data_IF_685848156291
#
_entry.id   IF_685848156291
#
_cell.length_a   1.000
_cell.length_b   1.000
_cell.length_c   1.000
_cell.angle_alpha   90.00
_cell.angle_beta   90.00
_cell.angle_gamma   90.00
#
_symmetry.space_group_name_H-M   'P 1'
#
loop_
_entity.id
_entity.type
_entity.pdbx_description
1 polymer ?
#
# COMPACT_ATOMS: atom_id res chain seq x y z
N UNK A 1 26.47 -10.68 -6.76
CA UNK A 1 26.07 -12.32 -6.53
C UNK A 1 27.31 -12.88 -6.72
N UNK A 2 28.31 -13.11 -7.42
CA UNK A 2 29.15 -13.41 -7.79
C UNK A 2 30.22 -13.08 -6.69
N UNK A 3 30.53 -11.97 -6.92
CA UNK A 3 31.76 -11.39 -5.58
C UNK A 3 31.59 -12.09 -4.41
N UNK A 4 30.02 -12.41 -3.98
CA UNK A 4 29.84 -13.27 -2.71
C UNK A 4 29.68 -14.34 -3.01
N UNK A 5 30.37 -15.45 -3.83
CA UNK A 5 30.34 -17.01 -4.31
C UNK A 5 29.03 -17.70 -4.99
N UNK A 6 27.46 -17.15 -5.07
CA UNK A 6 26.94 -17.11 -5.58
C UNK A 6 27.15 -17.25 -7.34
N UNK A 7 26.62 -18.90 -7.41
CA UNK A 7 26.47 -18.68 -9.59
C UNK A 7 25.09 -17.88 -9.69
N UNK A 8 25.47 -17.54 -10.95
CA UNK A 8 24.18 -17.13 -11.59
C UNK A 8 23.19 -18.14 -11.82
N UNK A 9 23.59 -19.44 -12.16
CA UNK A 9 22.49 -20.37 -12.47
C UNK A 9 22.05 -21.16 -11.25
N UNK A 10 22.34 -20.95 -9.80
CA UNK A 10 21.72 -20.72 -8.45
C UNK A 10 20.56 -19.83 -7.78
N UNK A 11 20.74 -18.99 -8.76
CA UNK A 11 19.90 -17.48 -8.16
C UNK A 11 18.29 -17.57 -9.01
N UNK A 12 17.76 -17.43 -8.52
CA UNK A 12 16.23 -17.06 -8.72
C UNK A 12 16.26 -15.48 -8.38
N UNK A 13 16.46 -14.48 -9.40
CA UNK A 13 16.69 -13.37 -9.35
C UNK A 13 15.29 -12.55 -8.93
N UNK A 14 14.08 -13.14 -9.30
CA UNK A 14 12.66 -12.65 -8.91
C UNK A 14 12.37 -13.13 -7.56
N UNK A 15 12.84 -14.66 -7.08
CA UNK A 15 12.53 -14.95 -5.70
C UNK A 15 13.14 -13.91 -4.78
N UNK A 16 14.80 -13.72 -5.04
CA UNK A 16 15.61 -13.21 -4.19
C UNK A 16 15.10 -12.00 -4.56
N UNK A 17 14.61 -11.07 -5.18
CA UNK A 17 13.90 -9.50 -5.46
C UNK A 17 12.66 -9.52 -4.57
N UNK A 18 11.88 -10.77 -4.39
CA UNK A 18 10.41 -10.37 -3.90
C UNK A 18 11.01 -10.95 -2.21
N UNK A 19 11.98 -11.53 -2.07
CA UNK A 19 12.63 -11.96 -0.70
C UNK A 19 13.27 -10.46 -0.14
N UNK A 20 14.03 -9.73 -0.96
CA UNK A 20 14.04 -8.68 0.14
C UNK A 20 13.47 -7.68 -0.29
N UNK A 21 12.14 -7.50 -1.06
CA UNK A 21 11.09 -6.43 -1.32
C UNK A 21 10.65 -6.61 0.16
N UNK A 22 10.36 -8.29 0.29
CA UNK A 22 9.50 -8.64 1.77
C UNK A 22 10.03 -8.34 2.90
N UNK A 23 11.36 -8.08 3.17
CA UNK A 23 11.74 -7.88 3.98
C UNK A 23 12.14 -6.52 4.66
N UNK A 24 12.38 -5.26 3.44
CA UNK A 24 12.67 -4.06 3.50
C UNK A 24 11.27 -3.51 3.99
N UNK A 25 9.96 -4.01 3.15
CA UNK A 25 8.32 -3.66 3.54
C UNK A 25 8.23 -4.01 5.00
N UNK A 26 9.07 -4.85 6.10
CA UNK A 26 8.70 -5.41 7.23
C UNK A 26 7.70 -6.98 7.14
N UNK A 27 7.33 -7.05 6.00
CA UNK A 27 6.50 -8.39 5.91
C UNK A 27 6.69 -9.72 6.58
N UNK A 28 8.22 -9.43 6.01
CA UNK A 28 9.09 -10.75 6.46
C UNK A 28 10.28 -10.22 7.37
N UNK A 29 10.70 -11.36 8.28
CA UNK A 29 12.28 -10.87 9.08
C UNK A 29 12.76 -12.12 8.79
N UNK A 30 14.23 -11.68 9.12
CA UNK A 30 15.62 -13.11 9.12
C UNK A 30 15.14 -14.32 9.52
N UNK A 31 14.29 -14.14 10.83
CA UNK A 31 14.13 -15.33 11.69
C UNK A 31 13.08 -16.48 11.11
N UNK A 32 12.46 -15.72 9.83
CA UNK A 32 11.34 -16.39 9.46
C UNK A 32 11.49 -16.97 8.12
N UNK A 33 12.97 -16.64 7.51
CA UNK A 33 13.13 -16.58 5.95
C UNK A 33 14.34 -16.98 5.80
N UNK A 34 15.02 -17.83 5.06
CA UNK A 34 16.03 -18.19 4.57
C UNK A 34 17.54 -17.23 5.26
N UNK A 35 18.25 -17.30 5.97
CA UNK A 35 19.57 -16.88 6.38
C UNK A 35 20.57 -16.77 5.21
N UNK A 36 20.71 -18.00 4.40
CA UNK A 36 21.29 -18.30 3.09
C UNK A 36 21.25 -16.80 2.41
N UNK A 37 20.31 -16.31 2.75
CA UNK A 37 20.47 -15.38 1.08
C UNK A 37 20.45 -13.37 2.17
N UNK A 38 20.66 -13.56 3.98
CA UNK A 38 20.75 -12.76 4.43
C UNK A 38 22.57 -11.75 4.16
N UNK A 39 23.58 -12.59 3.66
CA UNK A 39 25.01 -11.97 2.94
C UNK A 39 24.53 -10.52 1.56
N UNK A 40 23.95 -11.51 1.01
CA UNK A 40 23.55 -10.82 -0.67
C UNK A 40 22.56 -9.94 -0.58
N UNK A 41 21.19 -9.79 0.53
CA UNK A 41 21.11 -8.34 1.12
C UNK A 41 21.79 -7.21 1.71
N UNK A 42 22.30 -8.01 2.59
CA UNK A 42 23.83 -6.90 3.07
C UNK A 42 24.97 -6.35 1.95
N UNK A 43 25.08 -7.21 1.19
CA UNK A 43 25.83 -6.66 0.07
C UNK A 43 24.64 -5.96 -1.46
N UNK A 44 23.54 -5.96 -1.27
CA UNK A 44 23.08 -5.21 -1.99
C UNK A 44 22.67 -4.05 -1.29
N UNK A 45 22.74 -3.93 0.21
CA UNK A 45 22.38 -2.32 0.60
C UNK A 45 23.21 -1.63 0.77
N UNK A 46 24.58 -2.19 0.84
CA UNK A 46 25.78 -1.94 0.64
C UNK A 46 26.19 -1.16 -0.96
N UNK A 47 25.75 -1.85 -1.61
CA UNK A 47 25.51 -1.29 -3.21
C UNK A 47 24.85 0.23 -3.50
N UNK A 48 23.86 -0.06 -2.90
CA UNK A 48 22.73 0.96 -3.21
C UNK A 48 23.66 2.72 -2.76
N UNK A 49 23.77 2.00 -0.76
CA UNK A 49 24.66 3.12 -0.42
C UNK A 49 25.90 3.76 -1.40
N UNK A 50 26.70 3.06 -1.65
CA UNK A 50 27.83 2.83 -2.19
C UNK A 50 27.71 4.44 -3.85
N UNK A 51 26.31 3.32 -4.72
CA UNK A 51 26.06 4.06 -5.69
C UNK A 51 25.51 5.32 -5.54
N UNK A 52 24.89 5.98 -4.25
CA UNK A 52 23.75 6.99 -3.99
C UNK A 52 22.56 6.87 -4.31
N UNK A 53 22.09 5.46 -4.15
CA UNK A 53 20.86 4.86 -5.36
C UNK A 53 20.03 4.59 -4.31
N UNK A 54 18.57 4.33 -4.57
CA UNK A 54 17.68 3.88 -3.71
C UNK A 54 17.05 2.81 -5.12
N UNK A 55 16.23 2.01 -4.12
CA UNK A 55 14.95 0.76 -4.89
C UNK A 55 13.81 1.93 -4.48
N UNK A 56 12.40 0.94 -5.02
CA UNK A 56 11.45 1.26 -5.04
C UNK A 56 10.82 1.31 -3.43
N UNK A 57 11.41 0.17 -2.72
CA UNK A 57 10.72 -0.07 -1.29
C UNK A 57 11.50 1.16 -0.17
N UNK A 58 13.00 1.71 -1.16
CA UNK A 58 13.06 2.53 -0.25
C UNK A 58 12.63 4.17 -0.34
N UNK A 59 11.69 4.22 -1.75
CA UNK A 59 11.32 5.09 -1.45
C UNK A 59 10.27 6.10 -0.54
N UNK A 60 9.79 4.61 0.19
CA UNK A 60 8.85 4.69 1.15
C UNK A 60 9.34 4.31 2.68
N UNK A 61 9.87 3.08 2.50
CA UNK A 61 10.56 3.06 3.71
C UNK A 61 11.51 3.70 4.51
N UNK A 62 13.15 4.82 3.89
CA UNK A 62 14.05 5.65 4.13
C UNK A 62 12.91 6.73 4.86
N UNK A 63 12.27 7.52 3.89
CA UNK A 63 11.30 8.67 4.53
C UNK A 63 10.72 8.08 5.89
N UNK A 64 10.01 7.28 6.12
CA UNK A 64 9.72 6.94 7.74
C UNK A 64 10.58 6.92 8.51
N UNK A 65 11.86 6.03 8.12
CA UNK A 65 12.73 6.15 8.52
C UNK A 65 13.04 7.38 9.41
N UNK A 66 13.68 8.20 8.50
CA UNK A 66 14.07 9.62 8.70
C UNK A 66 13.27 10.74 9.49
N UNK A 67 12.01 9.93 9.19
CA UNK A 67 10.67 11.06 9.83
C UNK A 67 10.51 10.79 11.80
N UNK A 68 11.28 8.71 11.92
CA UNK A 68 11.31 8.88 12.99
C UNK A 68 12.38 9.16 13.94
N UNK A 69 13.73 9.25 13.26
CA UNK A 69 15.18 9.43 13.45
C UNK A 69 15.23 11.01 13.72
N UNK A 70 14.45 11.94 12.64
CA UNK A 70 14.80 13.18 12.64
C UNK A 70 13.03 14.26 12.99
N UNK A 71 12.89 14.02 14.02
CA UNK A 71 11.22 14.81 14.06
C UNK A 71 11.08 16.03 13.70
N UNK A 72 12.54 16.77 13.53
CA UNK A 72 12.61 17.99 13.00
C UNK A 72 11.95 18.28 11.74
N UNK A 73 12.38 16.97 10.61
CA UNK A 73 12.10 17.14 8.97
C UNK A 73 10.90 16.71 9.10
N UNK A 74 10.68 15.59 10.15
CA UNK A 74 8.81 15.49 9.51
C UNK A 74 7.94 17.02 10.46
N UNK A 75 8.41 17.61 11.10
CA UNK A 75 7.59 18.53 11.37
C UNK A 75 7.58 19.68 10.33
N UNK A 76 9.07 19.85 9.42
CA UNK A 76 8.62 20.25 8.14
C UNK A 76 7.83 19.89 6.97
N UNK A 77 7.63 18.96 6.99
CA UNK A 77 6.83 18.76 6.08
C UNK A 77 5.28 18.60 6.39
N UNK A 78 4.74 18.37 7.63
CA UNK A 78 3.31 18.29 8.05
C UNK A 78 3.20 20.35 8.04
N UNK A 79 4.11 20.78 8.28
CA UNK A 79 4.18 22.06 7.91
C UNK A 79 3.75 23.03 6.58
N UNK A 80 4.78 22.16 5.79
CA UNK A 80 4.23 21.79 4.32
C UNK A 80 3.03 21.51 3.62
N UNK A 81 2.62 20.41 3.72
CA UNK A 81 1.34 19.63 3.67
C UNK A 81 0.15 19.68 4.67
N UNK A 82 -0.36 21.07 4.49
CA UNK A 82 -1.45 20.97 5.33
C UNK A 82 -2.71 19.99 5.14
N UNK A 83 -2.99 19.61 3.68
CA UNK A 83 -4.06 18.40 3.50
C UNK A 83 -2.93 17.08 2.61
N UNK A 84 -3.60 16.35 3.44
CA UNK A 84 -3.20 14.94 2.52
C UNK A 84 -4.53 14.38 1.90
N UNK A 85 -4.60 13.84 0.75
CA UNK A 85 -5.65 13.16 0.17
C UNK A 85 -4.64 11.48 -0.36
N UNK A 86 -5.39 10.51 -0.01
CA UNK A 86 -5.10 9.04 -0.63
C UNK A 86 -5.90 8.89 -1.14
N UNK A 87 -5.85 7.99 -2.54
CA UNK A 87 -6.67 7.67 -3.43
C UNK A 87 -6.53 6.13 -3.70
N UNK A 88 -7.51 5.36 -3.89
CA UNK A 88 -7.16 3.66 -4.18
C UNK A 88 -7.17 3.61 -2.56
N UNK A 89 -7.29 4.05 -1.53
CA UNK A 89 -6.89 3.45 -0.40
C UNK A 89 -7.12 2.29 0.16
N UNK A 90 -7.68 1.03 -0.08
CA UNK A 90 -7.91 -0.25 -0.15
C UNK A 90 -6.62 -1.09 -0.65
N UNK A 91 -5.46 -0.05 -1.57
CA UNK A 91 -4.71 -0.96 -2.01
C UNK A 91 -3.44 -0.80 -1.26
N UNK A 92 -3.41 -0.01 -0.28
CA UNK A 92 -2.35 0.75 0.23
C UNK A 92 -1.55 -0.24 1.18
N UNK A 93 0.01 -0.21 1.41
CA UNK A 93 0.49 -1.40 2.44
C UNK A 93 0.57 -0.98 3.83
N UNK A 94 0.89 -1.55 4.93
CA UNK A 94 1.26 -1.01 5.64
C UNK A 94 2.31 0.20 6.31
N UNK A 95 3.27 0.23 4.88
CA UNK A 95 4.01 1.29 5.17
C UNK A 95 3.58 2.69 5.08
N UNK A 96 2.95 2.36 3.37
CA UNK A 96 2.33 3.45 3.07
C UNK A 96 1.54 4.17 4.11
N UNK A 97 0.42 3.26 4.60
CA UNK A 97 -0.60 3.66 5.87
C UNK A 97 0.51 4.60 6.68
N UNK A 98 1.70 4.03 7.33
CA UNK A 98 2.84 4.58 8.59
C UNK A 98 3.10 6.09 7.82
N UNK A 99 3.71 5.71 6.60
CA UNK A 99 3.78 7.31 6.10
C UNK A 99 3.16 8.35 6.33
N UNK A 100 1.16 7.82 5.26
CA UNK A 100 0.75 8.60 4.81
C UNK A 100 0.56 9.46 7.09
N UNK A 101 0.20 8.19 7.95
CA UNK A 101 0.24 8.41 9.15
C UNK A 101 0.81 9.46 9.49
N UNK A 102 1.89 9.05 9.54
CA UNK A 102 3.30 10.08 10.15
C UNK A 102 3.39 11.71 9.77
N UNK A 103 2.28 12.05 8.38
CA UNK A 103 2.46 13.63 7.65
C UNK A 103 1.21 13.69 8.05
N UNK A 104 0.04 13.09 8.59
CA UNK A 104 -1.31 13.16 8.42
C UNK A 104 -0.85 14.10 9.87
N UNK A 105 -1.78 15.13 10.08
CA UNK A 105 -1.78 16.27 11.44
C UNK A 105 -4.11 15.72 11.52
N UNK A 106 -4.39 16.67 10.87
CA UNK A 106 -5.28 16.55 10.85
C UNK A 106 -6.56 16.47 9.39
N UNK A 107 -5.61 17.34 8.51
CA UNK A 107 -6.64 17.07 7.19
C UNK A 107 -5.99 16.16 6.18
N UNK A 108 -6.75 15.75 6.74
CA UNK A 108 -6.92 13.67 5.95
C UNK A 108 -7.84 13.22 5.42
N UNK A 109 -7.65 13.22 3.74
CA UNK A 109 -8.81 12.48 3.52
C UNK A 109 -8.60 11.32 2.81
N UNK A 110 -8.98 9.99 2.67
CA UNK A 110 -9.44 9.13 1.62
C UNK A 110 -10.08 8.66 1.32
N UNK A 111 -9.64 8.12 0.13
CA UNK A 111 -10.53 7.56 -0.69
C UNK A 111 -10.64 6.34 -1.37
N UNK A 112 -11.24 4.79 -1.55
CA UNK A 112 -11.38 3.67 -1.44
C UNK A 112 -12.78 3.17 -1.68
N UNK A 113 -12.46 2.03 -2.28
CA UNK A 113 -13.46 0.99 -2.33
C UNK A 113 -13.27 -0.36 -1.80
N UNK A 114 -13.36 -0.75 -0.57
CA UNK A 114 -13.10 -1.78 0.13
C UNK A 114 -13.89 -3.09 -0.75
N UNK A 115 -14.83 -3.26 -1.80
CA UNK A 115 -14.82 -3.99 -2.75
C UNK A 115 -13.79 -4.40 -3.89
N UNK A 116 -13.25 -3.19 -4.09
CA UNK A 116 -11.91 -3.55 -5.07
C UNK A 116 -10.58 -3.65 -4.30
N UNK A 117 -10.73 -4.24 -3.17
CA UNK A 117 -9.15 -4.71 -2.78
C UNK A 117 -8.74 -6.13 -2.63
N UNK A 118 -7.98 -5.84 -4.31
CA UNK A 118 -7.66 -7.34 -4.78
C UNK A 118 -6.48 -7.89 -5.03
N UNK A 119 -5.35 -6.56 -4.26
CA UNK A 119 -4.13 -6.52 -4.37
C UNK A 119 -3.38 -7.27 -3.12
N UNK A 120 -3.83 -7.77 -2.18
CA UNK A 120 -3.35 -8.40 -0.83
C UNK A 120 -2.05 -9.05 -1.71
N UNK A 121 -1.73 -9.81 -2.62
CA UNK A 121 -0.82 -10.46 -3.07
C UNK A 121 0.53 -9.30 -3.11
N UNK A 122 0.11 -7.67 -3.60
CA UNK A 122 1.24 -7.14 -3.47
C UNK A 122 1.34 -6.42 -2.27
N UNK A 123 0.74 -6.61 -0.96
CA UNK A 123 1.25 -6.04 0.51
C UNK A 123 -0.08 -4.88 0.48
N UNK A 124 -1.28 -5.23 -0.11
CA UNK A 124 -2.38 -4.19 0.23
C UNK A 124 -2.69 -4.71 1.44
N UNK A 125 -3.11 -3.99 2.89
CA UNK A 125 -3.99 -4.50 3.51
C UNK A 125 -5.44 -3.90 4.26
N UNK A 126 -5.95 -4.81 3.76
CA UNK A 126 -7.47 -4.16 4.29
C UNK A 126 -7.69 -3.57 5.61
N UNK A 127 -6.93 -4.45 6.43
CA UNK A 127 -6.86 -3.23 7.68
C UNK A 127 -6.37 -1.92 8.16
N UNK A 128 -5.96 -1.61 7.23
CA UNK A 128 -5.75 -0.04 6.77
C UNK A 128 -6.96 1.13 7.32
N UNK A 129 -8.13 -0.20 6.11
CA UNK A 129 -9.40 0.93 6.53
C UNK A 129 -10.02 1.27 7.57
N UNK A 130 -9.60 -0.28 8.27
CA UNK A 130 -10.25 -0.24 10.27
C UNK A 130 -9.40 0.59 10.84
N UNK A 131 -8.11 0.72 10.64
CA UNK A 131 -7.17 1.70 11.25
C UNK A 131 -7.44 2.56 11.14
N UNK A 132 -7.77 3.78 10.22
CA UNK A 132 -7.98 4.69 9.48
C UNK A 132 -8.76 5.37 10.62
N UNK A 133 -10.00 4.37 10.92
CA UNK A 133 -11.09 4.65 11.42
C UNK A 133 -10.69 5.34 13.14
N UNK A 134 -10.00 3.96 13.64
CA UNK A 134 -9.26 4.36 14.63
C UNK A 134 -8.27 5.69 14.96
N UNK A 135 -7.89 5.19 14.17
CA UNK A 135 -6.31 6.82 14.50
C UNK A 135 -7.76 8.32 14.19
N UNK A 136 -8.48 8.09 13.19
CA UNK A 136 -9.06 9.30 12.84
C UNK A 136 -10.79 9.59 13.37
N UNK A 137 -11.05 8.95 14.99
CA UNK A 137 -12.13 8.78 15.56
C UNK A 137 -13.33 10.23 14.84
N UNK A 138 -13.07 10.81 14.46
CA UNK A 138 -14.24 11.85 13.85
C UNK A 138 -13.92 12.62 12.90
N UNK A 139 -13.65 11.18 11.65
CA UNK A 139 -13.63 10.85 10.13
C UNK A 139 -15.67 10.71 9.89
N UNK A 140 -15.55 11.62 8.91
CA UNK A 140 -16.41 11.95 8.40
C UNK A 140 -17.06 11.01 6.95
N UNK A 141 -17.71 9.83 6.75
CA UNK A 141 -17.62 8.84 6.20
C UNK A 141 -18.62 9.29 4.96
N UNK A 142 -18.19 9.40 3.81
CA UNK A 142 -19.12 9.90 2.87
C UNK A 142 -19.15 8.85 1.48
N UNK A 143 -20.55 8.14 0.67
CA UNK A 143 -20.47 7.00 0.36
C UNK A 143 -21.26 7.74 -0.67
N UNK A 144 -19.92 7.39 -2.08
CA UNK A 144 -20.49 7.65 -3.49
C UNK A 144 -20.80 6.46 -4.42
N UNK A 145 -22.22 6.93 -4.44
CA UNK A 145 -23.01 5.47 -4.67
C UNK A 145 -23.27 5.84 -6.31
N UNK A 146 -22.70 7.12 -7.18
CA UNK A 146 -23.58 7.15 -8.35
C UNK A 146 -22.44 6.95 -9.31
N UNK A 147 -22.20 5.88 -9.76
CA UNK A 147 -21.34 5.57 -11.08
C UNK A 147 -21.93 6.23 -12.41
N UNK A 148 -20.74 7.19 -13.05
CA UNK A 148 -21.18 7.96 -14.69
C UNK A 148 -20.07 6.82 -15.31
N UNK A 149 -19.58 5.82 -15.24
CA UNK A 149 -18.37 4.87 -16.28
C UNK A 149 -19.77 3.56 -16.82
N UNK A 150 -20.76 3.48 -16.03
CA UNK A 150 -21.34 1.81 -16.65
C UNK A 150 -22.38 2.49 -16.58
N UNK A 151 -22.88 1.28 -17.77
CA UNK A 151 -24.87 0.90 -17.49
C UNK A 151 -25.47 0.45 -16.20
N UNK A 152 -26.48 0.48 -16.31
CA UNK A 152 -27.74 0.07 -14.98
C UNK A 152 -27.12 -1.74 -15.19
N UNK A 153 -27.25 -2.66 -16.45
CA UNK A 153 -27.26 -3.53 -16.34
C UNK A 153 -26.25 -4.00 -15.92
N UNK A 154 -24.55 -3.64 -16.19
CA UNK A 154 -23.27 -3.76 -16.22
C UNK A 154 -23.42 -4.14 -14.43
N UNK A 155 -24.18 -2.47 -14.09
CA UNK A 155 -24.04 -2.18 -12.30
C UNK A 155 -24.71 -3.76 -11.88
N UNK A 156 -26.29 -3.87 -12.02
CA UNK A 156 -26.87 -4.63 -12.18
C UNK A 156 -25.85 -6.28 -12.03
N UNK A 157 -25.21 -6.47 -12.37
CA UNK A 157 -24.22 -7.23 -12.87
C UNK A 157 -23.45 -7.34 -11.56
N UNK A 158 -22.66 -6.55 -11.73
CA UNK A 158 -21.88 -6.25 -10.59
C UNK A 158 -22.19 -6.15 -9.19
N UNK A 159 -23.38 -5.93 -8.65
CA UNK A 159 -23.98 -5.46 -7.57
C UNK A 159 -24.79 -7.65 -7.13
N UNK A 160 -24.79 -8.14 -8.00
CA UNK A 160 -25.18 -9.57 -7.88
C UNK A 160 -23.98 -10.10 -7.26
N UNK A 161 -23.09 -10.00 -7.88
CA UNK A 161 -21.55 -10.40 -7.51
C UNK A 161 -21.10 -10.44 -6.12
N UNK A 162 -20.98 -8.75 -5.78
CA UNK A 162 -20.53 -8.67 -4.76
C UNK A 162 -21.31 -8.70 -3.47
N UNK A 163 -22.98 -8.39 -4.04
CA UNK A 163 -23.70 -9.17 -2.95
C UNK A 163 -23.27 -10.19 -1.78
N UNK A 164 -22.85 -11.06 -2.66
CA UNK A 164 -22.40 -12.17 -1.52
C UNK A 164 -20.98 -12.42 -0.92
N UNK A 165 -20.50 -11.05 -0.72
CA UNK A 165 -19.16 -10.79 0.48
C UNK A 165 -19.94 -10.26 1.19
N UNK A 166 -19.67 -10.68 2.42
CA UNK A 166 -20.35 -10.47 3.80
C UNK A 166 -19.75 -9.32 4.55
N UNK A 167 -18.30 -9.40 4.71
CA UNK A 167 -17.82 -8.22 5.38
C UNK A 167 -17.55 -6.93 4.11
N UNK A 168 -18.00 -6.39 4.34
CA UNK A 168 -17.97 -5.06 3.08
C UNK A 168 -18.78 -4.20 3.85
N UNK A 169 -18.68 -2.63 3.26
CA UNK A 169 -19.79 -1.02 3.80
C UNK A 169 -20.84 -1.79 2.91
N UNK A 170 -21.75 -1.79 3.40
CA UNK A 170 -22.93 -1.77 2.78
C UNK A 170 -23.17 -0.29 1.70
N UNK A 171 -23.01 -0.46 0.51
CA UNK A 171 -23.38 0.35 -0.86
C UNK A 171 -23.80 -0.46 -2.00
N UNK A 172 -24.83 0.47 -2.70
CA UNK A 172 -25.55 0.26 -4.24
C UNK A 172 -25.10 1.03 -4.81
N UNK A 173 -24.54 0.64 -5.97
CA UNK A 173 -24.20 1.34 -6.90
C UNK A 173 -25.45 1.77 -8.42
N UNK A 174 -25.61 2.76 -8.09
CA UNK A 174 -26.65 3.16 -9.19
C UNK A 174 -26.08 4.40 -10.71
N UNK A 175 -26.66 3.81 -11.87
CA UNK A 175 -26.22 4.68 -12.71
C UNK A 175 -27.32 5.76 -13.51
N UNK A 176 -27.37 6.86 -14.37
CA UNK A 176 -28.15 7.54 -14.92
C UNK A 176 -27.74 7.40 -16.12
N UNK A 177 -27.07 6.40 -16.85
CA UNK A 177 -26.41 5.89 -18.27
C UNK A 177 -27.73 5.53 -19.06
N UNK A 178 -28.95 5.03 -18.53
CA UNK A 178 -29.51 4.01 -18.75
C UNK A 178 -29.34 2.82 -18.90
N UNK A 179 -30.19 1.40 -19.66
CA UNK A 179 -30.01 0.33 -19.27
C UNK A 179 -28.66 -0.29 -20.36
N UNK A 180 -27.96 0.56 -21.38
CA UNK A 180 -27.38 -0.28 -21.83
C UNK A 180 -27.75 -1.33 -22.95
N UNK A 181 -26.48 -1.90 -23.74
CA UNK A 181 -27.11 -3.21 -24.43
C UNK A 181 -26.81 -4.05 -23.51
N UNK A 182 -27.73 -5.06 -23.80
CA UNK A 182 -27.65 -6.57 -22.92
C UNK A 182 -26.52 -7.59 -23.99
#
# INVERSE_FOLDING_TARGET
>A
GRELGFTSDALDIFKIGNLFSNIKIGRWNWESSNDMYKPLYEGYQEGLKLFNAVDFDDLIGLPIKLFHEHPEVLEKYRNRYKYIMVDEFQDTSLQQYEFMHLLADKNVAVVGDDDQSIYSWRGANYENILQFERDFPDVKEIRLEQNYRSTETILAAANGVISHNTNRKDKSLWSGNGSGKP
#
